data_IF_741242999704
#
_entry.id   IF_741242999704
#
_cell.length_a   1.000
_cell.length_b   1.000
_cell.length_c   1.000
_cell.angle_alpha   90.00
_cell.angle_beta   90.00
_cell.angle_gamma   90.00
#
_symmetry.space_group_name_H-M   'P 1'
#
loop_
_entity.id
_entity.type
_entity.pdbx_description
1 polymer ?
#
# COMPACT_ATOMS: atom_id res chain seq x y z
N UNK A 1 5.11 1.90 -2.84
CA UNK A 1 4.05 2.08 -1.66
C UNK A 1 3.02 3.21 -1.76
N UNK A 2 1.94 2.35 -1.43
CA UNK A 2 0.67 3.42 -1.61
C UNK A 2 -0.07 4.07 -0.09
N UNK A 3 0.15 5.09 -0.12
CA UNK A 3 -0.43 5.95 1.49
C UNK A 3 -1.53 6.51 0.75
N UNK A 4 -2.61 6.11 1.66
CA UNK A 4 -4.17 6.24 1.73
C UNK A 4 -4.43 6.96 3.02
N UNK A 5 -4.11 8.21 2.87
CA UNK A 5 -4.77 9.20 4.09
C UNK A 5 -5.93 9.93 3.84
N UNK A 6 -6.89 10.70 2.80
CA UNK A 6 -7.82 11.36 2.73
C UNK A 6 -8.96 11.40 3.06
N UNK A 7 -9.57 10.18 2.36
CA UNK A 7 -11.14 9.67 3.22
C UNK A 7 -10.96 8.78 4.46
N UNK A 8 -9.61 8.17 4.16
CA UNK A 8 -9.39 7.08 5.18
C UNK A 8 -9.12 7.61 6.75
N UNK A 9 -8.99 8.55 7.05
CA UNK A 9 -9.04 9.69 8.32
C UNK A 9 -10.03 9.38 8.88
N UNK A 10 -11.42 8.70 8.19
CA UNK A 10 -13.11 8.72 8.77
C UNK A 10 -13.76 7.54 8.02
N UNK A 11 -13.02 6.73 6.85
CA UNK A 11 -13.13 6.00 6.31
C UNK A 11 -12.80 4.57 7.30
N UNK A 12 -14.27 3.93 7.38
CA UNK A 12 -14.71 2.72 9.10
C UNK A 12 -14.23 3.23 9.98
N UNK A 13 -14.02 4.36 10.55
CA UNK A 13 -13.77 4.90 11.89
C UNK A 13 -11.94 5.09 11.98
N UNK A 14 -11.01 4.98 10.62
CA UNK A 14 -10.11 5.01 10.97
C UNK A 14 -9.48 3.66 10.87
N UNK A 15 -9.95 2.48 10.43
CA UNK A 15 -9.29 1.02 10.76
C UNK A 15 -8.28 0.84 9.91
N UNK A 16 -7.76 0.91 8.62
CA UNK A 16 -7.07 1.14 7.94
C UNK A 16 -6.27 2.70 7.82
N UNK A 17 -6.95 3.54 8.25
CA UNK A 17 -5.56 4.66 8.73
C UNK A 17 -4.31 4.45 8.81
N UNK A 18 -3.02 5.11 8.48
CA UNK A 18 -1.67 4.44 9.47
C UNK A 18 -1.05 5.89 9.27
N UNK A 19 0.14 6.17 10.12
CA UNK A 19 0.86 7.63 10.05
C UNK A 19 1.87 7.72 9.62
N UNK A 20 2.50 8.09 8.61
CA UNK A 20 3.30 8.28 8.05
C UNK A 20 4.50 7.60 8.61
N UNK A 21 5.08 7.45 9.99
CA UNK A 21 5.75 7.04 11.06
C UNK A 21 5.54 5.58 10.01
N UNK A 22 4.35 5.26 10.93
CA UNK A 22 4.07 3.52 10.32
C UNK A 22 4.46 3.36 9.09
N UNK A 23 4.02 4.07 8.03
CA UNK A 23 4.39 3.40 6.92
C UNK A 23 6.12 3.41 6.59
N UNK A 24 6.90 4.19 7.38
CA UNK A 24 8.39 4.26 7.23
C UNK A 24 8.43 3.25 8.24
N UNK A 25 8.05 2.56 9.07
CA UNK A 25 8.53 1.26 9.91
C UNK A 25 8.37 0.08 9.05
N UNK A 26 7.24 0.00 8.17
CA UNK A 26 6.57 -0.76 7.09
C UNK A 26 7.91 -0.82 5.97
N UNK A 27 8.17 0.61 5.92
CA UNK A 27 9.24 0.18 4.40
C UNK A 27 10.54 -0.08 4.96
N UNK A 28 11.12 -0.11 6.34
CA UNK A 28 12.44 -0.46 6.82
C UNK A 28 12.30 -1.96 6.97
N UNK A 29 11.41 -3.07 7.52
CA UNK A 29 10.96 -3.94 7.05
C UNK A 29 11.39 -4.57 5.96
N UNK A 30 10.52 -4.03 4.92
CA UNK A 30 10.84 -4.47 3.67
C UNK A 30 12.29 -4.49 3.07
N UNK A 31 12.56 -3.17 3.45
CA UNK A 31 14.39 -3.30 3.34
C UNK A 31 14.99 -4.46 3.42
N UNK A 32 14.58 -4.73 4.87
CA UNK A 32 15.21 -5.63 5.58
C UNK A 32 15.33 -7.22 5.13
N UNK A 33 13.76 -7.42 3.82
CA UNK A 33 13.40 -8.64 3.33
C UNK A 33 14.29 -8.92 2.00
N UNK A 34 15.21 -8.23 1.69
CA UNK A 34 15.45 -7.98 0.82
C UNK A 34 16.80 -7.47 0.56
N UNK A 35 18.12 -8.13 1.84
CA UNK A 35 19.64 -7.96 2.17
C UNK A 35 20.46 -7.54 0.92
N UNK A 36 20.48 -8.45 0.03
CA UNK A 36 21.45 -8.47 -1.61
C UNK A 36 20.70 -7.34 -2.50
N UNK A 37 19.29 -6.86 -2.41
CA UNK A 37 19.04 -5.74 -3.24
C UNK A 37 18.74 -4.24 -2.57
N UNK A 38 19.21 -2.99 -3.28
CA UNK A 38 19.46 -2.15 -3.17
C UNK A 38 17.52 -2.00 -3.65
N UNK A 39 16.73 -1.33 -1.96
CA UNK A 39 15.36 -1.30 -2.51
C UNK A 39 14.66 0.24 -2.52
N UNK A 40 14.13 0.46 -3.46
CA UNK A 40 13.78 1.79 -4.01
C UNK A 40 12.10 1.73 -3.53
N UNK A 41 11.52 2.87 -3.06
CA UNK A 41 10.17 2.92 -3.19
C UNK A 41 9.65 3.77 -3.92
N UNK A 42 8.69 3.95 -4.67
CA UNK A 42 7.63 4.77 -5.52
C UNK A 42 7.13 4.83 -4.32
N UNK A 43 6.66 6.04 -3.89
CA UNK A 43 4.97 6.42 -3.18
C UNK A 43 4.02 7.15 -3.78
N UNK A 44 2.99 7.22 -3.91
CA UNK A 44 2.17 7.29 -4.82
C UNK A 44 0.88 7.64 -3.45
N UNK A 45 0.16 9.21 -3.11
CA UNK A 45 -0.40 9.47 -2.29
C UNK A 45 -1.74 10.06 -2.69
N UNK A 46 -2.59 10.20 -1.80
CA UNK A 46 -3.95 11.21 -1.87
C UNK A 46 -3.48 12.43 -0.80
N UNK A 47 -2.76 12.00 -0.40
CA UNK A 47 -2.18 13.18 1.27
C UNK A 47 -0.79 14.31 0.40
N UNK A 48 -1.05 15.58 0.90
CA UNK A 48 0.94 16.18 0.94
C UNK A 48 1.70 15.37 2.23
N UNK A 49 3.14 15.17 1.47
CA UNK A 49 4.01 14.60 2.99
C UNK A 49 5.31 15.52 3.13
N UNK A 50 5.66 15.78 3.95
CA UNK A 50 6.86 16.16 4.61
C UNK A 50 8.56 15.15 4.25
N UNK A 51 9.06 15.50 2.91
CA UNK A 51 9.83 14.84 2.65
C UNK A 51 11.17 14.45 2.93
N UNK A 52 11.36 15.49 4.51
CA UNK A 52 12.27 14.95 5.42
C UNK A 52 12.01 14.07 6.46
N UNK A 53 11.02 13.36 6.77
CA UNK A 53 10.84 11.82 6.57
C UNK A 53 11.13 10.79 6.50
N UNK A 54 11.10 11.11 4.94
CA UNK A 54 11.90 10.03 4.17
C UNK A 54 13.02 9.68 4.15
N UNK A 55 14.16 10.89 4.05
CA UNK A 55 15.13 10.64 3.65
C UNK A 55 16.11 9.49 4.48
N UNK A 56 15.67 9.10 4.81
CA UNK A 56 16.55 7.81 5.55
C UNK A 56 16.41 7.01 4.58
N UNK A 57 15.38 6.62 3.92
CA UNK A 57 15.33 5.94 2.36
C UNK A 57 15.29 6.43 1.02
N UNK A 58 15.62 5.56 0.12
CA UNK A 58 15.82 5.48 -1.20
C UNK A 58 14.32 5.61 -1.66
N UNK A 59 13.39 6.96 -1.58
CA UNK A 59 12.34 7.02 -2.36
C UNK A 59 11.73 8.40 -3.29
N UNK A 60 10.86 8.03 -4.52
CA UNK A 60 10.53 8.58 -5.32
C UNK A 60 8.93 8.86 -5.04
N UNK A 61 8.51 9.93 -5.86
CA UNK A 61 7.16 10.21 -5.10
C UNK A 61 6.75 9.94 -6.62
N UNK A 62 5.50 9.27 -7.05
CA UNK A 62 4.38 9.52 -7.87
C UNK A 62 3.79 11.31 -8.37
N UNK A 63 3.29 11.47 -9.45
CA UNK A 63 2.74 12.74 -9.89
C UNK A 63 1.46 13.02 -8.78
N UNK A 64 0.98 12.15 -8.08
CA UNK A 64 -0.07 12.14 -7.76
C UNK A 64 -1.55 12.09 -8.91
N UNK A 65 -1.00 12.37 -9.88
CA UNK A 65 -1.93 11.66 -10.53
C UNK A 65 -2.66 10.72 -10.98
N UNK A 66 -4.10 10.48 -10.70
CA UNK A 66 -4.68 9.29 -10.19
C UNK A 66 -4.31 7.90 -11.27
N UNK A 67 -4.16 8.32 -12.69
CA UNK A 67 -3.87 7.26 -13.69
C UNK A 67 -2.49 7.02 -13.87
N UNK A 68 -1.12 7.72 -13.69
CA UNK A 68 -0.11 7.59 -14.16
C UNK A 68 0.55 7.28 -12.60
N UNK A 69 -0.16 7.55 -11.18
CA UNK A 69 0.04 6.65 -9.92
C UNK A 69 -0.03 5.41 -10.32
N UNK A 70 -1.45 4.98 -10.44
CA UNK A 70 -1.49 4.08 -10.18
C UNK A 70 -1.16 2.64 -11.73
N UNK A 71 -0.65 2.91 -12.88
CA UNK A 71 0.14 2.77 -13.74
C UNK A 71 1.69 2.74 -13.17
N UNK A 72 2.12 3.52 -13.06
CA UNK A 72 3.46 3.45 -11.77
C UNK A 72 3.54 2.27 -11.03
N UNK A 73 2.23 2.41 -10.24
CA UNK A 73 2.40 1.24 -9.01
C UNK A 73 2.07 -0.27 -9.95
N UNK A 74 1.58 -0.35 -10.44
CA UNK A 74 0.79 -1.50 -11.87
C UNK A 74 2.69 -1.98 -12.43
N UNK A 75 3.32 -0.84 -12.46
CA UNK A 75 4.91 -1.49 -12.77
C UNK A 75 6.00 -1.61 -11.73
N UNK A 76 5.60 -1.67 -10.48
CA UNK A 76 6.99 -2.08 -9.98
C UNK A 76 6.65 -3.52 -9.48
N UNK A 77 7.72 -4.03 -8.77
CA UNK A 77 8.46 -5.27 -8.39
C UNK A 77 7.30 -5.87 -7.68
N UNK A 78 6.99 -4.72 -6.63
CA UNK A 78 6.01 -5.05 -5.58
C UNK A 78 5.17 -3.76 -4.81
N UNK A 79 3.52 -4.36 -4.31
CA UNK A 79 3.26 -3.37 -3.54
C UNK A 79 3.06 -3.21 -2.26
N UNK A 80 2.83 -2.41 -1.61
CA UNK A 80 2.40 -2.33 -0.25
C UNK A 80 1.71 -1.24 0.06
N UNK A 81 0.76 -0.95 0.84
CA UNK A 81 -0.39 -0.30 0.93
C UNK A 81 -1.31 -0.41 2.01
N UNK A 82 -2.62 -0.12 2.48
CA UNK A 82 -3.58 -0.43 3.38
C UNK A 82 -4.24 -0.75 2.26
N UNK A 83 -5.69 -1.41 3.13
CA UNK A 83 -6.80 -2.23 2.12
C UNK A 83 -7.35 -1.20 1.12
N UNK A 84 -7.07 -1.34 0.10
CA UNK A 84 -7.62 -0.18 -0.98
C UNK A 84 -8.00 -0.71 -2.39
N UNK A 85 -9.05 -0.47 -2.69
CA UNK A 85 -9.32 -1.23 -3.98
C UNK A 85 -8.40 -0.78 -4.95
N UNK A 86 -7.86 0.85 -5.25
CA UNK A 86 -6.92 1.01 -6.10
C UNK A 86 -6.14 0.31 -5.54
N UNK A 87 -5.04 -0.10 -4.78
CA UNK A 87 -3.98 -0.74 -4.80
C UNK A 87 -4.01 -2.15 -5.66
N UNK A 88 -5.51 -2.72 -4.98
CA UNK A 88 -5.81 -3.98 -5.45
C UNK A 88 -5.80 -3.89 -6.82
N UNK A 89 -6.72 -3.17 -7.67
CA UNK A 89 -6.24 -2.75 -9.51
C UNK A 89 -4.98 -3.08 -9.38
N UNK A 90 -4.00 -2.34 -9.61
CA UNK A 90 -2.63 -2.27 -9.65
C UNK A 90 -2.33 -3.66 -9.48
N UNK A 91 -2.13 -3.80 -8.56
CA UNK A 91 -1.54 -5.14 -8.10
C UNK A 91 -2.54 -6.63 -9.24
N UNK A 92 -3.78 -6.90 -9.85
CA UNK A 92 -3.99 -7.37 -10.61
C UNK A 92 -3.56 -6.73 -11.95
N UNK A 93 -4.11 -6.16 -12.16
CA UNK A 93 -3.65 -5.30 -13.82
C UNK A 93 -2.06 -5.31 -14.27
N UNK A 94 -1.38 -5.16 -13.24
CA UNK A 94 0.52 -5.26 -13.23
C UNK A 94 0.66 -6.82 -12.97
N UNK A 95 -0.02 -7.60 -12.41
CA UNK A 95 0.32 -9.03 -11.92
C UNK A 95 0.98 -9.04 -10.91
N UNK A 96 1.42 -8.00 -10.08
CA UNK A 96 2.50 -7.07 -8.89
C UNK A 96 1.88 -8.14 -7.54
N UNK A 97 2.85 -8.44 -6.97
CA UNK A 97 2.12 -9.21 -5.40
C UNK A 97 2.45 -7.95 -4.56
N UNK A 98 0.79 -7.97 -3.62
CA UNK A 98 0.62 -7.23 -2.75
C UNK A 98 1.19 -7.64 -1.20
N UNK A 99 1.67 -6.16 -0.06
CA UNK A 99 1.39 -6.63 1.02
C UNK A 99 0.43 -5.45 1.51
N UNK A 100 -0.99 -6.28 1.83
CA UNK A 100 -1.89 -5.45 2.51
C UNK A 100 -1.43 -4.69 4.29
N UNK A 101 -1.15 -3.57 4.87
CA UNK A 101 -0.99 -3.50 6.10
C UNK A 101 -1.99 -3.50 6.34
N UNK A 102 -2.29 -4.59 7.37
CA UNK A 102 -3.33 -4.46 8.52
C UNK A 102 -3.38 -3.64 9.56
N UNK A 103 -2.01 -4.33 10.26
CA UNK A 103 -1.68 -4.13 11.24
C UNK A 103 0.11 -3.69 11.18
N UNK A 104 0.78 -1.94 11.61
CA UNK A 104 1.78 -1.99 10.96
C UNK A 104 3.47 -2.27 11.43
N UNK A 105 2.82 -2.71 13.13
CA UNK A 105 3.74 -3.35 14.14
C UNK A 105 3.65 -5.20 13.27
N UNK A 106 3.12 -6.14 12.49
CA UNK A 106 2.85 -7.31 12.22
C UNK A 106 4.61 -7.46 11.62
N UNK A 107 5.42 -8.61 12.09
CA UNK A 107 5.76 -9.09 11.04
C UNK A 107 5.85 -9.54 9.77
N UNK A 108 6.80 -8.76 8.79
CA UNK A 108 6.33 -9.33 6.99
C UNK A 108 7.58 -10.00 6.57
N UNK A 109 6.67 -10.78 5.84
CA UNK A 109 7.37 -11.74 5.10
C UNK A 109 6.96 -12.01 3.57
N UNK A 110 7.79 -12.40 2.77
CA UNK A 110 7.59 -12.50 1.70
C UNK A 110 6.16 -13.52 1.22
N UNK A 111 5.95 -14.43 1.97
CA UNK A 111 4.41 -15.31 1.83
C UNK A 111 3.24 -15.26 2.05
N UNK A 112 3.48 -12.92 2.80
CA UNK A 112 2.23 -12.04 2.61
C UNK A 112 1.86 -11.68 1.57
N UNK A 113 3.33 -11.53 0.50
CA UNK A 113 2.51 -10.78 -0.34
C UNK A 113 2.05 -11.48 -2.07
N UNK A 114 1.08 -10.80 -2.45
CA UNK A 114 0.34 -11.49 -3.20
C UNK A 114 -0.64 -10.85 -4.05
N UNK A 115 -0.67 -11.83 -5.15
CA UNK A 115 -1.24 -11.28 -6.44
C UNK A 115 -2.66 -11.11 -5.96
N UNK A 116 -3.51 -9.86 -5.82
CA UNK A 116 -4.78 -10.02 -5.67
C UNK A 116 -5.87 -9.46 -7.30
N UNK A 117 -6.98 -10.44 -7.82
CA UNK A 117 -8.01 -10.04 -8.31
C UNK A 117 -9.13 -9.07 -7.36
N UNK A 118 -9.58 -8.09 -8.05
CA UNK A 118 -10.98 -7.27 -8.05
C UNK A 118 -12.38 -8.05 -7.99
N UNK A 119 -12.98 -8.19 -6.80
CA UNK A 119 -14.04 -8.60 -6.57
C UNK A 119 -14.08 -10.23 -6.33
N UNK A 120 -12.86 -10.85 -6.41
CA UNK A 120 -12.33 -12.24 -5.57
C UNK A 120 -11.58 -12.44 -4.41
N UNK A 121 -10.52 -11.03 -4.38
CA UNK A 121 -9.94 -10.89 -3.15
C UNK A 121 -9.63 -9.73 -2.42
N UNK A 122 -10.86 -9.22 -2.52
CA UNK A 122 -11.49 -8.12 -1.49
C UNK A 122 -12.56 -8.21 -0.66
N UNK A 123 -12.13 -9.32 0.05
CA UNK A 123 -13.09 -9.58 1.11
C UNK A 123 -12.57 -8.94 2.88
N UNK A 124 -13.21 -7.96 3.53
CA UNK A 124 -12.70 -7.90 4.27
C UNK A 124 -12.82 -9.32 5.61
N UNK A 125 -11.72 -9.05 6.25
CA UNK A 125 -11.66 -10.22 7.28
C UNK A 125 -13.41 -10.12 7.83
N UNK A 126 -13.45 -11.69 8.28
CA UNK A 126 -14.88 -12.30 8.52
C UNK A 126 -15.54 -11.49 9.54
N UNK A 127 -16.56 -10.89 9.27
CA UNK A 127 -17.81 -10.61 9.58
C UNK A 127 -18.59 -9.10 9.03
N UNK A 128 -18.00 -8.78 8.01
CA UNK A 128 -18.55 -7.48 6.87
C UNK A 128 -18.72 -7.98 5.68
N UNK A 129 -20.18 -8.04 5.36
CA UNK A 129 -20.42 -8.14 4.05
C UNK A 129 -20.31 -6.65 3.55
N UNK A 130 -19.98 -6.15 2.18
CA UNK A 130 -20.44 -4.98 1.48
C UNK A 130 -22.21 -4.92 1.66
N UNK A 131 -22.94 -4.04 2.47
CA UNK A 131 -24.13 -3.71 1.97
C UNK A 131 -23.96 -2.81 0.73
N UNK A 132 -24.14 -4.26 -0.56
CA UNK A 132 -25.07 -3.32 -1.63
C UNK A 132 -25.88 -3.23 -1.44
N UNK A 133 -26.39 -1.60 -1.58
CA UNK A 133 -27.31 -1.00 -1.87
C UNK A 133 -27.64 -0.87 -3.26
N UNK A 134 -28.55 -1.94 -3.71
CA UNK A 134 -28.75 -1.61 -5.05
C UNK A 134 -30.35 -0.79 -5.15
#
# INVERSE_FOLDING_TARGET
>A
MHIRHGDYQQHRGGEFFFTVEQYLQVMQKVTQLFPQHKVGFLVCSDSQHNLEQFASLNVFFGTNHLLEDLYALAACDSLIGPMSTYSTWASFHGKVPLYRIYHPDENLSLEQFKIYVPGMDYKYPQGLTLETKG
#
